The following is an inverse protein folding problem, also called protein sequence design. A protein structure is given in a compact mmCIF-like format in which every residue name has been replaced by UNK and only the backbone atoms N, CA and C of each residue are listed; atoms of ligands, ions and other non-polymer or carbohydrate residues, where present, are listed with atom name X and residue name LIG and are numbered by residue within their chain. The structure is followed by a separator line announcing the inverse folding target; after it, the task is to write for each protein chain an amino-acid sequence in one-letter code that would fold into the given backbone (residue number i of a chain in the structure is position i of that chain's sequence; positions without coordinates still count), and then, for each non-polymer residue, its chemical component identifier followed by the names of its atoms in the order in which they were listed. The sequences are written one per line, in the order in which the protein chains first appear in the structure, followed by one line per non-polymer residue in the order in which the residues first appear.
data_IF_099974457906
#
_entry.id   IF_099974457906
#
_cell.length_a   1.000
_cell.length_b   1.000
_cell.length_c   1.000
_cell.angle_alpha   90.00
_cell.angle_beta   90.00
_cell.angle_gamma   90.00
#
_symmetry.space_group_name_H-M   'P 1'
#
loop_
_entity.id
_entity.type
_entity.pdbx_description
1 polymer ?
#
# COMPACT_ATOMS: atom_id res chain seq x y z
N UNK A 1 12.75 -5.59 -8.70
CA UNK A 1 14.44 -5.10 -8.58
C UNK A 1 14.83 -4.31 -9.89
N UNK A 2 15.21 -3.61 -9.84
CA UNK A 2 16.00 -2.46 -11.24
C UNK A 2 16.81 -3.17 -11.58
N UNK A 3 17.24 -2.83 -13.34
CA UNK A 3 17.83 -3.99 -13.85
C UNK A 3 19.21 -2.78 -13.38
N UNK A 4 20.36 -3.24 -12.88
CA UNK A 4 21.86 -3.01 -12.50
C UNK A 4 21.50 -2.25 -11.25
N UNK A 5 20.73 -2.77 -10.15
CA UNK A 5 20.69 -2.28 -8.82
C UNK A 5 19.84 -3.01 -7.78
N UNK A 6 20.73 -3.60 -7.13
CA UNK A 6 20.44 -4.53 -5.97
C UNK A 6 19.30 -3.45 -4.66
N UNK A 7 18.14 -4.32 -4.35
CA UNK A 7 17.60 -3.54 -3.17
C UNK A 7 17.41 -4.75 -2.21
N UNK A 8 17.15 -4.39 -1.00
CA UNK A 8 16.85 -5.07 0.43
C UNK A 8 15.73 -4.91 0.71
N UNK A 9 14.93 -6.17 1.10
CA UNK A 9 13.67 -5.87 1.97
C UNK A 9 13.88 -6.04 3.06
N UNK A 10 13.24 -5.39 4.16
CA UNK A 10 12.94 -5.76 5.67
C UNK A 10 11.53 -6.19 5.90
N UNK A 11 11.28 -7.08 6.08
CA UNK A 11 9.61 -7.61 7.11
C UNK A 11 9.32 -7.49 8.07
N UNK A 12 8.65 -6.46 8.82
CA UNK A 12 8.75 -5.90 10.22
C UNK A 12 7.19 -5.92 10.59
N UNK A 13 7.14 -6.34 12.11
CA UNK A 13 5.89 -5.80 12.76
C UNK A 13 5.90 -5.02 13.58
N UNK A 14 4.61 -4.05 13.19
CA UNK A 14 4.91 -2.84 14.64
C UNK A 14 3.61 -2.83 14.99
N UNK A 15 3.54 -2.74 16.82
CA UNK A 15 1.65 -2.97 16.89
C UNK A 15 0.83 -4.24 16.28
N UNK A 16 1.29 -5.43 15.78
CA UNK A 16 0.63 -6.11 15.20
C UNK A 16 0.48 -6.04 14.13
N UNK A 17 1.26 -5.19 13.30
CA UNK A 17 0.87 -4.87 12.03
C UNK A 17 2.03 -5.02 10.76
N UNK A 18 1.83 -5.52 9.69
CA UNK A 18 3.30 -5.66 8.69
C UNK A 18 3.82 -4.09 8.48
N UNK A 19 4.88 -3.63 8.21
CA UNK A 19 5.37 -2.84 8.00
C UNK A 19 6.69 -3.23 7.28
N UNK A 20 6.73 -2.92 6.16
CA UNK A 20 8.03 -3.55 5.41
C UNK A 20 8.98 -2.76 4.50
N UNK A 21 10.35 -2.90 4.29
CA UNK A 21 10.64 -1.26 4.25
C UNK A 21 11.57 -1.98 3.08
N UNK A 22 11.30 -1.33 1.59
CA UNK A 22 12.69 -1.41 1.00
C UNK A 22 13.60 -0.77 0.94
N UNK A 23 15.17 -0.96 0.77
CA UNK A 23 15.89 0.07 0.95
C UNK A 23 17.05 -0.16 -0.18
N UNK A 24 17.91 0.24 -0.74
CA UNK A 24 18.81 0.50 -1.79
C UNK A 24 20.41 -0.54 -1.20
N UNK A 25 21.08 -0.28 -1.80
CA UNK A 25 22.30 -1.29 -1.44
C UNK A 25 23.41 -0.18 -0.90
N UNK A 26 22.79 1.31 -0.55
CA UNK A 26 23.22 1.92 0.58
C UNK A 26 22.57 1.85 1.80
N UNK A 27 21.67 1.01 2.02
CA UNK A 27 20.79 1.52 3.30
C UNK A 27 20.22 2.67 3.01
N UNK A 28 19.32 3.29 1.91
CA UNK A 28 18.73 4.20 1.94
C UNK A 28 17.26 3.84 1.59
N UNK A 29 15.88 4.24 2.62
CA UNK A 29 14.74 3.67 2.67
C UNK A 29 14.53 4.44 1.04
N UNK A 30 13.79 3.64 0.28
CA UNK A 30 13.14 3.72 -1.09
C UNK A 30 11.75 3.48 -0.95
N UNK A 31 10.84 2.46 -0.10
CA UNK A 31 9.80 2.72 -0.15
C UNK A 31 9.80 1.72 1.11
N UNK A 32 8.31 2.38 1.76
CA UNK A 32 8.12 1.56 3.21
C UNK A 32 6.40 1.43 3.08
N UNK A 33 5.91 0.17 2.76
CA UNK A 33 4.48 -0.52 2.85
C UNK A 33 3.83 -0.71 3.96
N UNK A 34 2.75 -0.25 5.03
CA UNK A 34 2.15 -0.62 6.11
C UNK A 34 0.81 -0.44 5.95
N UNK A 35 0.38 -1.51 6.88
CA UNK A 35 -0.65 -2.06 6.89
C UNK A 35 -1.93 -1.45 7.37
N UNK A 36 -2.64 -1.44 6.96
CA UNK A 36 -3.75 0.11 7.92
C UNK A 36 -5.08 -0.52 8.12
N UNK A 37 -5.64 0.26 8.96
CA UNK A 37 -7.10 -0.06 9.02
C UNK A 37 -7.74 1.02 8.02
N UNK A 38 -8.89 0.16 7.48
CA UNK A 38 -10.01 0.98 6.24
C UNK A 38 -9.82 3.02 6.54
N UNK A 39 -10.32 2.92 8.20
CA UNK A 39 -10.85 3.96 8.58
C UNK A 39 -9.58 4.75 8.97
N UNK A 40 -8.51 4.16 9.21
CA UNK A 40 -6.98 5.35 9.41
C UNK A 40 -6.52 6.33 8.01
N UNK A 41 -6.97 5.59 6.85
CA UNK A 41 -6.93 6.17 5.80
C UNK A 41 -7.82 7.74 5.43
N UNK A 42 -6.67 8.59 4.38
CA UNK A 42 -7.34 9.71 4.54
C UNK A 42 -9.18 9.86 3.85
N UNK A 43 -9.52 10.52 3.98
CA UNK A 43 -10.98 10.20 3.75
C UNK A 43 -11.01 9.68 1.92
N UNK A 44 -10.80 10.93 1.16
CA UNK A 44 -10.46 11.05 -0.18
C UNK A 44 -10.05 9.73 -0.44
N UNK A 45 -9.10 9.26 0.38
CA UNK A 45 -9.02 7.57 -0.24
C UNK A 45 -9.78 6.67 -0.05
N UNK A 46 -10.41 6.54 0.76
CA UNK A 46 -11.30 5.63 1.03
C UNK A 46 -12.55 6.34 0.21
N UNK A 47 -12.93 7.27 0.04
CA UNK A 47 -13.94 7.34 -1.26
C UNK A 47 -13.57 6.60 -2.41
N UNK A 48 -12.34 7.11 -3.09
CA UNK A 48 -11.53 6.46 -4.14
C UNK A 48 -11.72 5.01 -3.83
N UNK A 49 -11.50 4.39 -3.09
CA UNK A 49 -11.04 3.20 -3.21
C UNK A 49 -12.41 2.27 -2.86
N UNK A 50 -13.81 2.70 -1.98
CA UNK A 50 -14.87 2.12 -2.53
C UNK A 50 -15.19 2.30 -3.46
N UNK A 51 -14.96 3.37 -4.66
CA UNK A 51 -15.63 3.74 -6.01
C UNK A 51 -14.88 2.33 -6.98
N UNK A 52 -14.02 2.38 -6.50
CA UNK A 52 -13.30 1.11 -7.79
C UNK A 52 -13.10 -0.39 -6.51
N UNK A 53 -13.72 -0.65 -5.52
CA UNK A 53 -14.22 -1.95 -4.94
C UNK A 53 -15.39 -1.85 -5.84
N UNK A 54 -16.66 -0.94 -5.72
CA UNK A 54 -18.05 -1.12 -6.51
C UNK A 54 -18.78 -2.00 -5.42
N UNK A 55 -19.29 -2.78 -5.99
CA UNK A 55 -19.91 -4.17 -5.42
C UNK A 55 -19.19 -5.22 -4.44
N UNK A 56 -17.58 -5.41 -4.91
CA UNK A 56 -16.51 -5.88 -4.63
C UNK A 56 -16.30 -5.36 -2.63
N UNK A 57 -15.27 -6.28 -2.15
CA UNK A 57 -15.37 -6.46 -0.94
C UNK A 57 -13.99 -5.79 -0.82
N UNK A 58 -13.46 -4.88 -0.23
CA UNK A 58 -12.16 -4.22 0.18
C UNK A 58 -11.30 -5.47 1.43
N UNK A 59 -10.78 -6.24 1.20
CA UNK A 59 -9.76 -7.35 2.06
C UNK A 59 -8.70 -6.83 3.06
N UNK A 60 -8.08 -5.71 2.68
CA UNK A 60 -7.19 -5.25 3.30
C UNK A 60 -6.63 -3.73 2.54
N UNK A 61 -5.80 -3.18 3.47
CA UNK A 61 -5.41 -1.92 2.88
C UNK A 61 -3.64 -1.63 3.28
N UNK A 62 -3.11 -1.17 3.00
CA UNK A 62 -1.88 -0.56 3.16
C UNK A 62 -1.56 0.52 2.65
N UNK A 63 -1.06 1.45 3.22
CA UNK A 63 -0.04 2.59 2.66
C UNK A 63 1.33 2.51 2.07
N UNK A 64 1.49 3.40 1.35
CA UNK A 64 2.81 2.96 0.49
C UNK A 64 3.70 4.21 0.47
N UNK A 65 4.71 4.35 0.84
CA UNK A 65 5.63 5.54 0.78
C UNK A 65 6.67 5.41 0.26
N UNK A 66 7.20 6.04 -0.75
CA UNK A 66 7.91 6.37 -1.85
C UNK A 66 8.31 7.77 -1.75
N UNK A 67 9.90 7.86 -1.25
CA UNK A 67 9.91 9.64 -0.56
C UNK A 67 9.15 10.42 0.01
N UNK A 68 8.52 11.65 -0.53
CA UNK A 68 7.55 12.33 -0.38
C UNK A 68 5.99 11.88 -0.57
N UNK A 69 5.90 10.57 -1.32
CA UNK A 69 4.85 10.42 -1.96
C UNK A 69 4.22 9.17 -1.16
N UNK A 70 2.95 9.13 -0.84
CA UNK A 70 2.02 8.40 -0.17
C UNK A 70 0.47 8.08 -1.25
N UNK A 71 0.98 6.98 -1.12
CA UNK A 71 -0.20 6.10 -2.02
C UNK A 71 -0.66 5.25 -1.35
N UNK A 72 -2.60 4.50 -1.56
CA UNK A 72 -3.23 3.79 -0.07
C UNK A 72 -3.73 2.79 -1.94
N UNK A 73 -2.97 0.93 -1.07
CA UNK A 73 -3.19 -0.02 -1.99
C UNK A 73 -4.58 -0.63 -1.22
N UNK A 74 -4.92 -1.03 -2.04
CA UNK A 74 -6.35 -2.16 -1.72
C UNK A 74 -7.00 -3.37 -2.12
N UNK A 75 -6.51 -4.54 -1.25
CA UNK A 75 -7.09 -5.95 -1.94
C UNK A 75 -8.25 -6.06 -2.35
N UNK A 76 -9.19 -6.16 -3.39
CA UNK A 76 -10.56 -6.11 -3.30
C UNK A 76 -10.84 -7.48 -3.81
N UNK A 77 -12.13 -7.99 -3.51
CA UNK A 77 -12.45 -9.64 -3.68
C UNK A 77 -13.59 -9.19 -4.50
N UNK A 78 -13.80 -9.45 -5.87
CA UNK A 78 -14.77 -9.30 -7.08
C UNK A 78 -14.69 -10.27 -7.48
N UNK A 79 -16.21 -11.04 -7.71
CA UNK A 79 -16.33 -12.43 -8.43
C UNK A 79 -15.41 -13.25 -8.58
N UNK A 80 -14.37 -13.83 -7.51
CA UNK A 80 -14.13 -14.75 -7.19
C UNK A 80 -12.17 -14.60 -7.55
N UNK A 81 -11.72 -13.02 -7.70
CA UNK A 81 -10.81 -12.29 -7.67
C UNK A 81 -10.17 -11.69 -6.77
N UNK A 82 -9.04 -11.28 -6.86
CA UNK A 82 -8.80 -10.58 -5.68
C UNK A 82 -7.71 -9.10 -6.51
N UNK A 83 -8.02 -8.76 -7.44
CA UNK A 83 -7.24 -7.36 -7.96
C UNK A 83 -6.84 -6.59 -6.85
N UNK A 84 -5.84 -5.96 -7.04
CA UNK A 84 -4.58 -4.84 -6.22
C UNK A 84 -5.04 -3.77 -6.89
N UNK A 85 -5.81 -2.22 -6.49
CA UNK A 85 -6.20 -1.74 -6.39
C UNK A 85 -5.28 -0.25 -5.80
N UNK A 86 -4.81 0.81 -6.55
CA UNK A 86 -4.14 2.08 -5.74
C UNK A 86 -5.06 3.41 -5.63
N UNK A 87 -4.84 4.32 -5.43
CA UNK A 87 -4.79 5.55 -5.69
C UNK A 87 -3.85 6.88 -4.29
N UNK A 88 -4.36 7.66 -4.88
CA UNK A 88 -3.04 8.31 -4.15
C UNK A 88 -4.06 8.88 -3.06
N UNK A 89 -3.05 9.83 -1.95
CA UNK A 89 -3.58 9.97 -0.28
C UNK A 89 -4.65 10.74 -1.02
N UNK A 90 -4.89 11.78 -1.71
CA UNK A 90 -6.13 13.20 -2.33
C UNK A 90 -7.18 11.93 -3.08
N UNK A 91 -6.96 10.68 -3.14
CA UNK A 91 -8.20 10.09 -4.02
C UNK A 91 -8.20 9.82 -5.33
N UNK A 92 -7.10 10.55 -5.88
CA UNK A 92 -6.62 10.91 -7.34
C UNK A 92 -5.99 8.99 -8.04
#
# INVERSE_FOLDING_TARGET
MERGKTYYEAETTVNGKSRDILMDASGAIVEVEEAMAFESLPEAAQKALRTKAGSGKILRVESVTRGSTVSCEAVIEKNGKKPEVAVNADGS
#
